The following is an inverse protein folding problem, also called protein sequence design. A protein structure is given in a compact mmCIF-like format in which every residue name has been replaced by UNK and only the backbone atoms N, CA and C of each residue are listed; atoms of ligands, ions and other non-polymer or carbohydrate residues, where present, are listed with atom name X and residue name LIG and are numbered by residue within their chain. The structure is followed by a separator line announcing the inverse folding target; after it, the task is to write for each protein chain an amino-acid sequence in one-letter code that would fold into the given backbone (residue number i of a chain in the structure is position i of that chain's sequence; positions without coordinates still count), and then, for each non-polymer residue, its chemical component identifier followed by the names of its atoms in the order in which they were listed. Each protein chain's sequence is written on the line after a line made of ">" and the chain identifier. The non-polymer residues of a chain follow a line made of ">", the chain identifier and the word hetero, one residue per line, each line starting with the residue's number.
data_IF_901139229503
#
_entry.id   IF_901139229503
#
_cell.length_a   1.000
_cell.length_b   1.000
_cell.length_c   1.000
_cell.angle_alpha   90.00
_cell.angle_beta   90.00
_cell.angle_gamma   90.00
#
_symmetry.space_group_name_H-M   'P 1'
#
loop_
_entity.id
_entity.type
_entity.pdbx_description
1 polymer ?
#
# COMPACT_ATOMS: atom_id res chain seq x y z
N UNK A 1 -12.58 -12.04 -8.20
CA UNK A 1 -14.10 -12.69 -7.09
C UNK A 1 -14.70 -11.23 -5.95
N UNK A 2 -14.29 -11.09 -4.87
CA UNK A 2 -14.59 -9.88 -3.91
C UNK A 2 -15.28 -8.44 -4.96
N UNK A 3 -14.46 -7.79 -5.62
CA UNK A 3 -15.41 -6.81 -6.37
C UNK A 3 -16.52 -7.69 -7.12
N UNK A 4 -16.26 -8.07 -7.71
CA UNK A 4 -17.74 -8.75 -8.37
C UNK A 4 -18.99 -9.02 -7.17
N UNK A 5 -18.71 -9.88 -6.31
CA UNK A 5 -19.90 -9.72 -4.84
C UNK A 5 -20.34 -8.52 -4.45
N UNK A 6 -19.13 -7.66 -4.08
CA UNK A 6 -19.65 -6.36 -3.96
C UNK A 6 -20.20 -5.71 -4.47
N UNK A 7 -20.57 -5.71 -6.10
CA UNK A 7 -21.12 -4.72 -7.04
C UNK A 7 -19.82 -3.70 -7.64
N UNK A 8 -18.82 -3.93 -7.32
CA UNK A 8 -17.81 -2.49 -7.46
C UNK A 8 -17.33 -3.23 -8.64
N UNK A 9 -17.18 -1.42 -9.58
CA UNK A 9 -16.50 -1.92 -11.17
C UNK A 9 -14.95 -2.43 -10.97
N UNK A 10 -14.63 -3.08 -11.52
CA UNK A 10 -13.37 -4.06 -11.52
C UNK A 10 -12.88 -4.41 -12.82
N UNK A 11 -11.54 -3.82 -13.08
CA UNK A 11 -10.81 -4.28 -14.26
C UNK A 11 -9.30 -5.38 -14.06
N UNK A 12 -8.63 -5.93 -14.96
CA UNK A 12 -7.78 -7.20 -14.73
C UNK A 12 -7.27 -7.57 -15.72
N UNK A 13 -6.03 -6.97 -15.57
CA UNK A 13 -4.48 -7.05 -16.69
C UNK A 13 -3.45 -7.39 -16.28
N UNK A 14 -2.83 -8.40 -16.95
CA UNK A 14 -0.82 -8.53 -16.44
C UNK A 14 -0.32 -7.51 -16.86
N UNK A 15 1.10 -7.73 -17.32
CA UNK A 15 2.06 -7.31 -17.66
C UNK A 15 2.12 -7.82 -18.75
N UNK A 16 2.11 -9.10 -18.98
CA UNK A 16 2.42 -10.14 -19.47
C UNK A 16 1.41 -9.83 -20.82
N UNK A 17 -0.26 -9.48 -20.57
CA UNK A 17 -1.20 -9.34 -21.67
C UNK A 17 -1.07 -8.36 -22.19
N UNK A 18 -0.41 -6.97 -21.70
CA UNK A 18 -0.11 -5.76 -21.93
C UNK A 18 1.13 -5.68 -23.14
N UNK A 19 1.88 -7.32 -23.43
CA UNK A 19 3.60 -7.01 -23.68
C UNK A 19 4.38 -6.05 -23.13
N UNK A 20 3.88 -5.60 -21.73
CA UNK A 20 5.51 -5.31 -20.92
C UNK A 20 4.84 -4.44 -20.37
N UNK A 21 6.26 -3.87 -19.44
CA UNK A 21 6.15 -3.04 -17.94
C UNK A 21 5.41 -1.61 -18.92
N UNK A 22 5.90 -1.32 -20.05
CA UNK A 22 5.72 0.10 -20.50
C UNK A 22 3.96 0.36 -20.81
N UNK A 23 3.60 -0.48 -21.70
CA UNK A 23 2.05 -0.62 -22.16
C UNK A 23 1.51 -1.25 -21.07
N UNK A 24 1.73 -1.92 -19.79
CA UNK A 24 1.17 -2.27 -19.01
C UNK A 24 0.40 -1.07 -17.88
N UNK A 25 1.82 0.30 -18.06
CA UNK A 25 1.69 1.49 -17.49
C UNK A 25 0.69 2.75 -18.05
N UNK A 26 0.85 2.73 -19.58
CA UNK A 26 0.11 3.37 -20.25
C UNK A 26 -1.12 2.56 -20.01
N UNK A 27 -1.55 1.54 -20.17
CA UNK A 27 -3.29 0.93 -20.17
C UNK A 27 -3.55 1.19 -19.37
N UNK A 28 -2.78 1.00 -17.90
CA UNK A 28 -3.43 1.63 -16.14
C UNK A 28 -3.87 2.92 -16.25
N UNK A 29 -2.82 4.12 -16.54
CA UNK A 29 -3.18 5.69 -16.82
C UNK A 29 -4.31 5.71 -17.44
N UNK A 30 -4.33 4.72 -18.63
CA UNK A 30 -5.54 5.16 -19.72
C UNK A 30 -7.11 5.03 -18.92
N UNK A 31 -6.78 4.24 -18.39
CA UNK A 31 -8.19 3.62 -17.39
C UNK A 31 -8.51 4.36 -16.41
N UNK A 32 -7.68 5.13 -15.34
CA UNK A 32 -7.54 5.83 -14.75
C UNK A 32 -8.46 7.03 -15.05
N UNK A 33 -7.69 7.31 -15.94
CA UNK A 33 -8.30 8.55 -16.48
C UNK A 33 -9.49 8.35 -17.53
N UNK A 34 -9.94 7.61 -17.69
CA UNK A 34 -10.86 7.34 -18.59
C UNK A 34 -12.60 7.33 -17.70
N UNK A 35 -12.03 6.39 -16.20
CA UNK A 35 -12.94 6.57 -14.85
C UNK A 35 -12.61 7.84 -13.84
N UNK A 36 -11.91 8.32 -14.57
CA UNK A 36 -12.27 10.02 -13.74
C UNK A 36 -11.64 9.62 -12.10
N UNK A 37 -10.64 8.73 -11.98
CA UNK A 37 -10.05 8.57 -10.86
C UNK A 37 -9.25 9.81 -10.70
N UNK A 38 -8.84 10.34 -9.05
CA UNK A 38 -8.11 11.34 -8.64
C UNK A 38 -7.55 10.83 -7.22
N UNK A 39 -8.01 10.00 -6.99
CA UNK A 39 -7.20 9.29 -5.32
C UNK A 39 -6.65 7.54 -5.76
N UNK A 40 -5.54 7.46 -5.48
CA UNK A 40 -4.93 5.96 -6.01
C UNK A 40 -5.18 4.97 -4.35
N UNK A 41 -5.48 3.49 -3.71
CA UNK A 41 -5.26 3.26 -3.25
C UNK A 41 -4.37 1.98 -3.13
N UNK A 42 -3.35 2.02 -2.68
CA UNK A 42 -2.25 0.60 -3.29
C UNK A 42 -2.66 0.00 -2.09
N UNK A 43 -3.28 -1.27 -2.49
CA UNK A 43 -3.32 -2.83 -1.37
C UNK A 43 -2.70 -4.08 -1.86
N UNK A 44 -1.80 -4.34 -1.76
CA UNK A 44 -0.41 -5.31 -1.54
C UNK A 44 -0.12 -5.71 -3.57
N UNK A 45 -0.18 -4.06 -3.77
CA UNK A 45 0.28 -3.58 -5.10
C UNK A 45 1.71 -3.99 -4.96
N UNK A 46 2.68 -5.11 -5.76
CA UNK A 46 3.79 -5.37 -5.27
C UNK A 46 4.86 -4.90 -6.61
N UNK A 47 4.78 -3.91 -7.25
CA UNK A 47 5.50 -3.48 -8.45
C UNK A 47 5.65 -1.72 -7.92
N UNK A 48 6.63 -1.47 -8.48
CA UNK A 48 7.32 0.00 -8.30
C UNK A 48 6.19 0.52 -9.66
N UNK A 49 5.22 1.68 -9.15
CA UNK A 49 4.40 2.52 -9.78
C UNK A 49 5.31 3.29 -11.03
N UNK A 50 5.11 3.63 -12.31
CA UNK A 50 5.76 4.45 -13.00
C UNK A 50 5.72 5.59 -12.91
N UNK A 51 6.81 6.71 -12.78
CA UNK A 51 7.06 8.26 -12.44
C UNK A 51 5.67 8.62 -13.49
N UNK A 52 5.52 8.74 -14.78
CA UNK A 52 4.10 9.00 -14.87
C UNK A 52 3.04 9.12 -14.15
N UNK A 53 2.75 7.85 -13.73
CA UNK A 53 1.39 8.02 -12.46
C UNK A 53 1.49 8.25 -11.22
N UNK A 54 2.68 8.54 -10.80
CA UNK A 54 3.27 9.11 -9.91
C UNK A 54 2.93 10.61 -10.26
N UNK A 55 3.61 11.15 -11.01
CA UNK A 55 3.43 12.66 -11.50
C UNK A 55 2.17 13.08 -11.84
N UNK A 56 1.19 12.07 -12.65
CA UNK A 56 -0.52 12.19 -12.43
C UNK A 56 -1.18 12.69 -11.27
N UNK A 57 -0.83 11.42 -10.54
CA UNK A 57 -1.13 11.03 -9.22
C UNK A 57 -0.60 12.07 -7.33
N UNK A 58 0.44 12.82 -7.94
CA UNK A 58 1.19 13.86 -6.82
C UNK A 58 0.19 13.75 -5.85
N UNK A 59 0.51 13.75 -5.01
CA UNK A 59 -0.01 13.67 -3.49
C UNK A 59 -1.35 12.59 -3.01
N UNK A 60 -1.63 11.84 -3.94
CA UNK A 60 -3.26 11.55 -4.20
C UNK A 60 -2.66 9.84 -4.20
N UNK A 61 -1.86 9.14 -3.95
CA UNK A 61 -1.58 7.56 -3.87
C UNK A 61 -1.20 7.31 -1.85
N UNK A 62 -1.81 6.43 -2.02
CA UNK A 62 -1.13 6.05 -0.98
C UNK A 62 -1.19 4.56 -1.09
N UNK A 63 -0.19 4.28 0.11
CA UNK A 63 0.04 2.55 -0.27
C UNK A 63 0.01 1.89 1.19
N UNK A 64 -0.08 0.78 1.57
CA UNK A 64 -0.06 -0.03 2.27
C UNK A 64 1.27 -0.68 2.42
N UNK A 65 2.38 -0.77 3.61
CA UNK A 65 3.38 -1.20 3.90
C UNK A 65 3.67 -2.08 4.91
N UNK A 66 4.20 -3.62 4.82
CA UNK A 66 3.70 -4.60 5.92
C UNK A 66 4.92 -4.43 7.06
N UNK A 67 5.55 -2.80 7.35
CA UNK A 67 6.73 -2.84 8.20
C UNK A 67 6.82 -1.82 8.75
N UNK A 68 7.12 -1.55 9.84
CA UNK A 68 7.15 0.18 10.60
C UNK A 68 8.48 0.93 9.91
N UNK A 69 7.77 1.80 9.21
CA UNK A 69 9.69 2.51 8.17
C UNK A 69 9.71 3.49 8.72
N UNK A 70 10.83 3.77 8.71
CA UNK A 70 11.87 3.68 7.35
C UNK A 70 12.53 1.77 7.81
N UNK A 71 12.28 1.09 8.87
CA UNK A 71 12.59 -0.42 8.64
C UNK A 71 12.04 -1.37 7.50
N UNK A 72 12.76 -2.49 7.25
CA UNK A 72 12.67 -3.58 6.15
C UNK A 72 11.43 -2.78 5.00
N UNK A 73 11.98 -1.63 4.34
CA UNK A 73 11.24 -1.17 3.22
C UNK A 73 11.61 -2.17 1.83
N UNK A 74 10.62 -2.18 0.68
CA UNK A 74 10.38 -3.17 -0.52
C UNK A 74 9.91 -4.49 0.04
N UNK A 75 10.44 -5.41 -0.77
CA UNK A 75 10.08 -7.04 -0.75
C UNK A 75 10.47 -7.69 0.60
N UNK A 76 9.32 -8.32 0.73
CA UNK A 76 9.92 -9.37 1.62
C UNK A 76 10.29 -9.12 3.29
N UNK A 77 9.23 -8.55 3.66
CA UNK A 77 10.03 -7.12 4.93
C UNK A 77 9.03 -7.88 6.03
N UNK A 78 8.30 -9.01 5.83
CA UNK A 78 7.73 -9.35 7.32
C UNK A 78 8.83 -10.49 7.45
N UNK A 79 9.22 -11.37 6.04
CA UNK A 79 10.66 -12.26 6.83
C UNK A 79 11.38 -11.34 7.49
N UNK A 80 12.13 -10.46 6.52
CA UNK A 80 12.75 -9.68 6.84
C UNK A 80 13.16 -9.38 8.94
N UNK A 81 11.92 -9.05 8.91
CA UNK A 81 11.55 -8.60 10.10
C UNK A 81 11.76 -9.98 11.24
N UNK A 82 11.14 -11.08 10.90
CA UNK A 82 11.18 -12.67 11.40
C UNK A 82 12.53 -13.07 11.20
N UNK A 83 13.09 -12.74 10.58
CA UNK A 83 15.09 -13.28 10.60
C UNK A 83 15.51 -12.36 11.53
N UNK A 84 15.70 -11.02 10.99
CA UNK A 84 16.11 -10.15 12.51
C UNK A 84 15.98 -10.35 14.12
N UNK A 85 14.25 -10.83 14.41
CA UNK A 85 14.06 -11.18 15.68
C UNK A 85 14.51 -12.89 15.80
N UNK A 86 15.12 -13.59 14.75
CA UNK A 86 15.63 -14.59 15.31
C UNK A 86 17.24 -14.89 15.19
N UNK A 87 17.93 -13.79 14.83
CA UNK A 87 19.39 -13.24 14.55
C UNK A 87 19.40 -12.20 15.48
N UNK A 88 18.83 -11.36 15.69
CA UNK A 88 19.25 -10.40 17.16
C UNK A 88 18.12 -9.93 17.98
N UNK A 89 17.45 -10.63 18.16
CA UNK A 89 16.75 -10.48 19.13
C UNK A 89 15.75 -9.31 18.65
N UNK A 90 15.10 -9.54 17.76
CA UNK A 90 14.13 -7.89 17.69
C UNK A 90 12.44 -8.61 17.93
N UNK A 91 12.15 -7.27 18.53
CA UNK A 91 10.56 -7.93 19.52
C UNK A 91 9.67 -7.42 18.43
N UNK A 92 9.60 -6.59 17.87
CA UNK A 92 8.22 -5.60 16.98
C UNK A 92 8.68 -5.43 15.36
N UNK A 93 7.66 -5.61 14.68
CA UNK A 93 7.68 -4.92 13.64
C UNK A 93 6.48 -4.04 13.33
N UNK A 94 5.96 -3.46 12.32
CA UNK A 94 4.35 -2.70 12.17
C UNK A 94 3.88 -2.72 10.63
N UNK A 95 3.24 -2.18 10.75
CA UNK A 95 1.88 -1.30 9.37
C UNK A 95 2.31 0.19 9.00
N UNK A 96 2.77 0.39 7.72
CA UNK A 96 2.63 1.72 7.48
C UNK A 96 1.94 2.10 6.54
N UNK A 97 1.23 3.06 6.81
CA UNK A 97 0.14 4.17 5.60
C UNK A 97 0.96 4.88 5.22
N UNK A 98 1.47 5.13 4.18
CA UNK A 98 2.41 6.14 4.07
C UNK A 98 2.00 6.78 2.03
N UNK A 99 2.15 8.42 1.74
CA UNK A 99 1.82 8.59 0.74
C UNK A 99 2.74 8.06 -0.78
N UNK A 100 2.99 7.91 -1.71
CA UNK A 100 3.53 7.44 -2.60
C UNK A 100 4.38 8.30 -3.23
N UNK A 101 5.55 8.51 -3.45
CA UNK A 101 6.58 9.22 -3.96
C UNK A 101 7.75 8.61 -5.10
N UNK A 102 8.55 9.11 -5.51
CA UNK A 102 9.36 8.30 -6.67
C UNK A 102 10.64 7.63 -5.83
N UNK A 103 10.65 7.65 -4.52
CA UNK A 103 11.61 6.62 -3.72
C UNK A 103 10.71 5.36 -3.82
N UNK A 104 11.63 4.38 -2.66
CA UNK A 104 11.15 3.00 -2.26
C UNK A 104 10.70 3.17 -0.90
N UNK A 105 9.07 3.04 -0.96
CA UNK A 105 8.64 2.92 0.59
C UNK A 105 9.00 4.34 1.24
N UNK A 106 9.09 5.39 0.73
CA UNK A 106 9.82 6.61 1.47
C UNK A 106 8.90 8.06 1.49
N UNK A 107 7.89 8.09 0.89
CA UNK A 107 6.89 9.23 0.83
C UNK A 107 6.54 9.32 2.30
N UNK A 108 5.94 10.19 2.59
CA UNK A 108 5.25 10.96 3.80
C UNK A 108 4.55 9.52 4.47
N UNK A 109 4.98 9.45 5.71
CA UNK A 109 3.90 8.58 6.32
C UNK A 109 2.43 9.23 7.33
N UNK A 110 1.54 8.60 7.12
CA UNK A 110 0.05 9.28 7.25
C UNK A 110 -0.34 8.32 8.45
N UNK A 111 0.53 7.28 8.84
CA UNK A 111 -0.58 5.97 9.94
C UNK A 111 0.64 5.15 10.25
N UNK A 112 1.06 4.74 11.05
CA UNK A 112 2.36 3.56 11.61
C UNK A 112 1.45 2.64 13.13
N UNK A 113 1.48 1.37 12.62
CA UNK A 113 1.25 0.67 14.00
C UNK A 113 2.28 -0.41 14.67
N UNK A 114 2.53 -0.60 15.71
CA UNK A 114 3.70 -1.66 15.65
C UNK A 114 2.82 -2.57 16.08
N UNK A 115 3.70 -3.79 16.20
CA UNK A 115 2.98 -5.48 16.12
C UNK A 115 4.55 -5.92 16.48
N UNK A 116 3.78 -6.52 17.64
CA UNK A 116 5.26 -7.75 18.27
C UNK A 116 5.43 -8.68 17.66
N UNK A 117 6.43 -9.64 18.10
CA UNK A 117 7.12 -10.36 17.37
C UNK A 117 7.32 -11.20 18.68
N UNK A 118 7.02 -12.59 18.97
CA UNK A 118 7.32 -13.11 20.29
C UNK A 118 8.03 -14.40 19.98
N UNK A 119 8.48 -14.87 21.05
CA UNK A 119 9.41 -15.76 21.15
C UNK A 119 9.46 -16.89 20.65
N UNK A 120 7.96 -17.80 20.49
CA UNK A 120 7.44 -18.75 19.99
C UNK A 120 7.30 -18.68 18.64
N UNK A 121 7.06 -17.47 17.95
CA UNK A 121 6.27 -17.23 16.90
C UNK A 121 6.80 -18.07 15.67
N UNK A 122 5.98 -18.65 14.50
CA UNK A 122 6.43 -19.16 13.28
C UNK A 122 6.40 -17.81 12.76
N UNK A 123 7.09 -17.66 11.21
CA UNK A 123 6.74 -16.24 10.33
C UNK A 123 5.59 -16.44 9.74
N UNK A 124 4.57 -17.50 9.73
CA UNK A 124 3.12 -17.63 9.21
C UNK A 124 2.40 -16.92 10.25
N UNK A 125 2.90 -17.43 11.55
CA UNK A 125 1.94 -16.28 12.73
C UNK A 125 2.12 -15.26 12.91
N UNK A 126 3.32 -14.18 12.43
CA UNK A 126 3.67 -12.98 12.55
C UNK A 126 3.05 -12.68 11.28
N UNK A 127 2.98 -12.98 9.96
CA UNK A 127 2.27 -12.37 9.29
C UNK A 127 0.78 -12.19 9.18
N UNK A 128 0.08 -13.47 9.52
CA UNK A 128 -1.07 -13.49 10.13
C UNK A 128 -1.50 -12.27 11.25
N UNK A 129 -1.17 -11.77 11.90
CA UNK A 129 -0.96 -10.91 12.98
C UNK A 129 -0.81 -9.69 12.60
N UNK A 130 0.44 -9.63 11.16
CA UNK A 130 0.40 -7.91 10.71
C UNK A 130 -0.63 -7.95 9.69
N UNK A 131 -0.88 -9.13 8.91
CA UNK A 131 -2.31 -8.75 8.31
C UNK A 131 -3.39 -8.30 9.35
N UNK A 132 -3.93 -9.26 10.43
CA UNK A 132 -5.16 -8.56 11.40
C UNK A 132 -4.41 -7.02 11.41
N UNK A 133 -3.67 -6.46 11.77
CA UNK A 133 -3.29 -5.22 11.95
C UNK A 133 -3.82 -4.10 10.74
N UNK A 134 -3.35 -4.71 9.61
CA UNK A 134 -3.51 -3.93 8.24
C UNK A 134 -5.10 -3.82 7.68
N UNK A 135 -5.57 -5.16 8.36
CA UNK A 135 -7.25 -5.18 8.05
C UNK A 135 -7.85 -4.10 8.78
N UNK A 136 -7.37 -3.32 10.26
CA UNK A 136 -7.78 -2.45 11.29
C UNK A 136 -7.38 -1.29 10.73
N UNK A 137 -6.17 -0.88 10.34
CA UNK A 137 -5.24 0.49 10.38
C UNK A 137 -5.65 0.97 8.53
N UNK A 138 -5.81 0.06 8.09
CA UNK A 138 -5.63 1.21 6.28
C UNK A 138 -7.49 1.33 6.04
N UNK A 139 -8.36 0.46 6.28
CA UNK A 139 -9.66 1.21 6.15
C UNK A 139 -9.50 2.45 7.22
N UNK A 140 -9.49 2.32 8.31
CA UNK A 140 -9.83 3.70 9.20
C UNK A 140 -8.52 4.99 8.70
N UNK A 141 -7.36 4.84 7.87
CA UNK A 141 -6.63 5.66 7.74
C UNK A 141 -7.17 6.62 6.32
N UNK A 142 -7.72 5.21 5.18
CA UNK A 142 -8.16 5.48 4.00
C UNK A 142 -9.62 6.46 4.61
N UNK A 143 -10.23 5.88 5.05
CA UNK A 143 -11.55 7.13 5.73
C UNK A 143 -11.02 8.18 5.96
N UNK A 144 -10.13 8.48 6.86
CA UNK A 144 -9.85 9.53 7.17
C UNK A 144 -9.26 10.98 6.43
N UNK A 145 -8.15 10.18 5.73
CA UNK A 145 -7.72 10.78 4.38
C UNK A 145 -8.48 10.92 3.35
N UNK A 146 -9.89 10.36 2.94
CA UNK A 146 -10.40 10.82 2.12
C UNK A 146 -11.69 11.69 2.72
N UNK A 147 -12.02 11.89 3.99
CA UNK A 147 -12.86 12.90 4.33
C UNK A 147 -12.16 14.15 4.90
N UNK A 148 -10.97 13.89 5.05
CA UNK A 148 -10.10 15.37 4.95
C UNK A 148 -9.97 16.05 3.62
N UNK A 149 -9.92 15.39 2.27
CA UNK A 149 -9.53 15.46 1.02
C UNK A 149 -11.21 16.58 0.90
N UNK A 150 -12.33 15.75 1.22
CA UNK A 150 -13.53 16.14 0.61
C UNK A 150 -13.75 17.38 1.45
N UNK A 151 -13.60 17.48 2.73
CA UNK A 151 -13.75 18.54 3.21
C UNK A 151 -12.84 19.79 3.11
N UNK A 152 -11.78 20.03 2.66
CA UNK A 152 -10.59 20.76 1.93
C UNK A 152 -11.26 20.97 0.55
N UNK A 153 -11.78 20.43 0.03
CA UNK A 153 -12.38 21.04 -1.36
C UNK A 153 -13.68 21.63 -1.44
N UNK A 154 -14.53 20.96 -0.47
CA UNK A 154 -15.91 22.04 0.15
C UNK A 154 -14.99 23.34 0.59
N UNK A 155 -14.42 23.42 1.01
CA UNK A 155 -13.91 24.88 1.97
C UNK A 155 -12.98 26.20 1.16
N UNK A 156 -12.96 25.37 -0.02
CA UNK A 156 -11.84 25.75 -1.17
C UNK A 156 -12.54 26.82 -2.08
N UNK A 157 -14.17 26.60 -1.98
CA UNK A 157 -15.12 27.35 -3.06
C UNK A 157 -15.91 28.23 -2.11
#
# INVERSE_FOLDING_TARGET
>A
ERAKKLNVPYESFTVKECGGKKPYEERLLDLLNAHQIDFLILAGYMRVIGAKIIKTFENSIINLHPAYLPEYPGLHSIERAFEDHVQNGRTETGVTVHYVDCGLDSGPIIAQRHVPIYDEDTVDELEERVHECEHILFPQTNKRVLNDRIAYEKGSN
#
